data_IF_280564335062
#
_entry.id   IF_280564335062
#
_cell.length_a   1.000
_cell.length_b   1.000
_cell.length_c   1.000
_cell.angle_alpha   90.00
_cell.angle_beta   90.00
_cell.angle_gamma   90.00
#
_symmetry.space_group_name_H-M   'P 1'
#
loop_
_entity.id
_entity.type
_entity.pdbx_description
1 polymer ?
#
# COMPACT_ATOMS: atom_id res chain seq x y z
N UNK A 1 -1.23 -21.06 -13.84
CA UNK A 1 -2.89 -20.76 -13.70
C UNK A 1 -3.25 -20.09 -15.10
N UNK A 2 -4.16 -20.15 -15.52
CA UNK A 2 -5.22 -18.78 -16.30
C UNK A 2 -5.92 -18.57 -15.49
N UNK A 3 -6.01 -17.01 -16.51
CA UNK A 3 -7.25 -16.07 -15.69
C UNK A 3 -9.11 -17.24 -15.26
N UNK A 4 -8.99 -17.84 -16.27
CA UNK A 4 -10.13 -18.60 -15.60
C UNK A 4 -10.14 -19.23 -14.53
N UNK A 5 -9.08 -19.90 -14.22
CA UNK A 5 -8.82 -20.80 -12.70
C UNK A 5 -8.75 -19.66 -11.50
N UNK A 6 -8.75 -18.23 -11.79
CA UNK A 6 -8.72 -17.82 -10.50
C UNK A 6 -10.26 -17.41 -10.22
N UNK A 7 -11.15 -17.48 -11.09
CA UNK A 7 -12.51 -17.23 -10.79
C UNK A 7 -13.21 -18.02 -9.28
N UNK A 8 -12.94 -19.12 -9.30
CA UNK A 8 -12.76 -19.95 -8.08
C UNK A 8 -11.99 -20.37 -7.02
N UNK A 9 -10.86 -19.14 -6.86
CA UNK A 9 -10.04 -19.30 -5.76
C UNK A 9 -10.45 -18.27 -4.57
N UNK A 10 -10.11 -18.80 -3.51
CA UNK A 10 -10.73 -18.41 -2.18
C UNK A 10 -9.50 -17.16 -2.06
N UNK A 11 -9.51 -16.21 -1.68
CA UNK A 11 -8.56 -14.77 -1.50
C UNK A 11 -9.31 -14.30 -0.15
N UNK A 12 -8.64 -12.88 -0.40
CA UNK A 12 -8.47 -12.05 1.08
C UNK A 12 -10.22 -11.45 1.20
N UNK A 13 -11.09 -11.69 0.50
CA UNK A 13 -12.19 -11.05 0.39
C UNK A 13 -13.33 -12.14 1.19
N UNK A 14 -13.05 -13.82 1.22
CA UNK A 14 -13.30 -14.74 1.84
C UNK A 14 -12.80 -14.75 3.18
N UNK A 15 -11.83 -14.24 3.86
CA UNK A 15 -11.00 -13.93 4.67
C UNK A 15 -11.75 -12.85 5.88
N UNK A 16 -12.04 -12.26 5.21
CA UNK A 16 -12.39 -10.27 5.35
C UNK A 16 -14.40 -10.90 6.07
N UNK A 17 -14.88 -11.77 5.44
CA UNK A 17 -16.54 -11.30 4.80
C UNK A 17 -16.68 -11.74 6.83
N UNK A 18 -17.63 -11.10 6.98
CA UNK A 18 -17.95 -11.24 9.20
C UNK A 18 -18.40 -12.82 8.92
N UNK A 19 -18.65 -13.41 8.33
CA UNK A 19 -18.84 -14.93 8.34
C UNK A 19 -18.15 -15.88 7.61
N UNK A 20 -16.82 -15.36 7.61
CA UNK A 20 -16.13 -16.15 6.56
C UNK A 20 -15.96 -17.49 7.04
N UNK A 21 -15.95 -18.77 6.11
CA UNK A 21 -15.52 -20.14 6.41
C UNK A 21 -13.88 -20.34 6.17
N UNK A 22 -13.21 -19.72 5.81
CA UNK A 22 -11.97 -19.50 5.34
C UNK A 22 -11.16 -18.79 6.42
N UNK A 23 -10.08 -19.12 7.22
CA UNK A 23 -9.04 -17.90 8.00
C UNK A 23 -8.28 -17.49 6.98
N UNK A 24 -7.17 -16.35 6.85
CA UNK A 24 -6.89 -15.77 6.27
C UNK A 24 -5.15 -16.36 6.09
N UNK A 25 -5.30 -17.37 6.71
CA UNK A 25 -3.65 -19.01 6.68
C UNK A 25 -4.38 -19.44 5.71
N UNK A 26 -5.70 -19.63 5.09
CA UNK A 26 -6.22 -20.91 4.09
C UNK A 26 -5.68 -20.23 2.90
N UNK A 27 -5.65 -18.57 2.57
CA UNK A 27 -5.74 -18.31 1.31
C UNK A 27 -4.38 -17.81 1.17
N UNK A 28 -3.25 -18.03 2.03
CA UNK A 28 -2.18 -17.01 1.95
C UNK A 28 -1.32 -18.50 0.55
N UNK A 29 -0.57 -18.05 -0.23
CA UNK A 29 0.09 -18.56 -1.26
C UNK A 29 1.71 -18.09 -1.40
N UNK A 30 2.40 -18.74 -1.84
CA UNK A 30 3.64 -18.82 -1.77
C UNK A 30 4.01 -17.49 -3.24
N UNK A 31 4.51 -16.42 -3.61
CA UNK A 31 4.62 -15.67 -4.48
C UNK A 31 6.10 -16.26 -5.20
N UNK A 32 6.31 -15.24 -6.38
CA UNK A 32 7.38 -15.28 -6.85
C UNK A 32 8.85 -15.20 -6.62
N UNK A 33 9.10 -14.76 -5.15
CA UNK A 33 9.80 -14.30 -4.77
C UNK A 33 9.92 -15.39 -3.43
N UNK A 34 11.15 -15.64 -3.31
CA UNK A 34 11.80 -16.30 -1.82
C UNK A 34 11.62 -15.47 -0.75
N UNK A 35 10.63 -16.25 0.00
CA UNK A 35 10.47 -15.74 1.36
C UNK A 35 9.28 -14.27 1.63
N UNK A 36 8.88 -14.44 0.22
CA UNK A 36 7.41 -13.62 -0.10
C UNK A 36 6.20 -14.39 -0.08
N UNK A 37 5.36 -14.50 0.99
CA UNK A 37 3.76 -14.48 1.05
C UNK A 37 3.22 -13.84 -0.25
N UNK A 38 2.11 -14.29 -0.46
CA UNK A 38 0.92 -13.41 -0.74
C UNK A 38 -0.35 -13.97 -0.57
N UNK A 39 -1.50 -13.16 -0.13
CA UNK A 39 -2.69 -13.13 -0.06
C UNK A 39 -3.29 -12.69 -0.95
N UNK A 40 -3.81 -13.51 -1.99
CA UNK A 40 -4.78 -12.50 -2.84
C UNK A 40 -5.89 -12.58 -3.12
N UNK A 41 -5.80 -11.09 -3.87
CA UNK A 41 -7.56 -10.87 -3.74
C UNK A 41 -7.64 -10.98 -6.18
N UNK A 42 -8.40 -11.97 -5.89
CA UNK A 42 -7.92 -12.46 -7.44
C UNK A 42 -8.98 -11.77 -7.96
N UNK A 43 -10.02 -11.70 -7.31
CA UNK A 43 -11.69 -10.49 -7.78
C UNK A 43 -11.49 -9.12 -7.23
N UNK A 44 -11.35 -8.47 -7.86
CA UNK A 44 -12.28 -6.88 -7.30
C UNK A 44 -13.78 -6.90 -6.53
N UNK A 45 -14.29 -7.32 -7.43
CA UNK A 45 -16.09 -7.19 -6.59
C UNK A 45 -16.15 -7.97 -5.30
N UNK A 46 -15.77 -9.16 -5.39
CA UNK A 46 -15.33 -9.76 -4.22
C UNK A 46 -15.28 -9.22 -2.74
N UNK A 47 -14.28 -8.39 -2.91
CA UNK A 47 -13.58 -7.72 -2.27
C UNK A 47 -14.34 -6.23 -1.75
N UNK A 48 -15.12 -5.68 -2.84
CA UNK A 48 -16.07 -4.81 -2.77
C UNK A 48 -17.53 -5.14 -1.96
N UNK A 49 -17.85 -6.45 -2.34
CA UNK A 49 -19.02 -7.56 -1.80
C UNK A 49 -18.79 -6.85 -0.15
N UNK A 50 -17.46 -7.94 0.44
CA UNK A 50 -16.45 -8.17 1.47
C UNK A 50 -16.84 -6.97 2.16
N UNK A 51 -16.13 -5.87 1.71
CA UNK A 51 -16.10 -4.51 2.31
C UNK A 51 -18.14 -4.22 2.54
N UNK A 52 -18.83 -4.17 2.05
CA UNK A 52 -20.45 -3.91 1.99
C UNK A 52 -20.84 -5.02 3.55
N UNK A 53 -20.40 -6.08 3.20
CA UNK A 53 -20.98 -6.32 4.74
C UNK A 53 -20.19 -6.59 5.66
N UNK A 54 -18.83 -6.29 5.98
CA UNK A 54 -17.79 -5.86 6.55
C UNK A 54 -18.84 -4.23 7.23
N UNK A 55 -19.68 -3.39 6.35
CA UNK A 55 -19.98 -2.15 6.61
C UNK A 55 -21.40 -2.30 7.25
N UNK A 56 -22.12 -3.76 6.85
CA UNK A 56 -23.61 -3.73 7.29
C UNK A 56 -23.38 -4.21 9.06
N UNK A 57 -21.91 -4.56 9.73
CA UNK A 57 -21.87 -5.06 10.77
C UNK A 57 -22.18 -3.77 11.97
N UNK A 58 -22.94 -4.09 13.01
CA UNK A 58 -22.91 -3.44 14.47
C UNK A 58 -21.71 -3.14 14.68
N UNK A 59 -20.86 -3.70 15.21
CA UNK A 59 -19.74 -3.33 16.12
C UNK A 59 -18.28 -3.46 16.02
N UNK A 60 -17.19 -2.89 16.06
CA UNK A 60 -16.08 -3.36 15.48
C UNK A 60 -15.66 -3.56 14.14
N UNK A 61 -16.52 -2.93 13.13
CA UNK A 61 -16.00 -2.94 11.95
C UNK A 61 -14.49 -2.52 11.26
N UNK A 62 -14.52 -1.82 11.94
CA UNK A 62 -13.18 -0.60 11.91
C UNK A 62 -12.30 -1.38 11.83
N UNK A 63 -12.14 -2.97 12.69
CA UNK A 63 -11.12 -3.09 12.81
C UNK A 63 -11.25 -5.01 12.41
N UNK A 64 -12.29 -5.28 11.64
CA UNK A 64 -12.70 -6.36 11.16
C UNK A 64 -11.18 -7.25 10.45
N UNK A 65 -10.03 -6.30 9.77
CA UNK A 65 -9.01 -6.60 9.47
C UNK A 65 -7.71 -6.86 9.94
N UNK A 66 -7.84 -6.32 11.26
CA UNK A 66 -6.78 -6.54 12.02
C UNK A 66 -7.33 -7.96 13.15
N UNK A 67 -8.54 -8.27 13.07
CA UNK A 67 -8.81 -9.11 13.64
C UNK A 67 -8.54 -10.43 12.67
N UNK A 68 -8.68 -10.77 11.47
CA UNK A 68 -8.31 -11.37 10.67
C UNK A 68 -6.63 -12.00 10.59
N UNK A 69 -5.93 -10.49 10.48
CA UNK A 69 -4.48 -10.43 10.45
C UNK A 69 -3.80 -11.12 11.38
N UNK A 70 -4.27 -11.08 12.52
CA UNK A 70 -3.77 -10.80 14.31
C UNK A 70 -2.99 -12.64 13.69
N UNK A 71 -3.73 -13.62 13.87
CA UNK A 71 -3.63 -15.11 13.33
C UNK A 71 -2.18 -15.28 13.21
N UNK A 72 -1.92 -14.22 12.04
CA UNK A 72 -0.63 -15.17 11.03
C UNK A 72 0.59 -14.38 10.97
N UNK A 73 0.32 -13.31 12.00
CA UNK A 73 1.35 -12.02 12.32
C UNK A 73 2.42 -12.50 12.39
N UNK A 74 2.72 -12.96 13.86
CA UNK A 74 3.90 -13.77 14.37
C UNK A 74 4.91 -14.39 13.28
N UNK A 75 4.31 -14.82 12.15
CA UNK A 75 5.14 -15.48 11.66
C UNK A 75 5.99 -14.28 9.93
N UNK A 76 5.12 -13.36 10.12
CA UNK A 76 6.23 -12.31 9.37
C UNK A 76 6.73 -10.94 9.98
N UNK A 77 8.16 -10.58 9.59
CA UNK A 77 8.54 -9.75 9.98
C UNK A 77 8.05 -8.71 9.70
N UNK A 78 7.26 -8.28 8.35
CA UNK A 78 6.68 -7.35 7.17
C UNK A 78 5.47 -7.82 7.46
N UNK A 79 4.47 -6.76 6.83
CA UNK A 79 3.54 -7.01 6.03
C UNK A 79 2.92 -5.67 5.35
N UNK A 80 2.94 -5.88 4.30
CA UNK A 80 2.59 -5.01 3.13
C UNK A 80 1.01 -5.03 2.98
N UNK A 81 0.43 -4.03 3.10
CA UNK A 81 -1.08 -4.32 2.50
C UNK A 81 -1.62 -3.02 1.29
N UNK A 82 -1.73 -3.53 0.16
CA UNK A 82 -2.14 -2.79 -0.77
C UNK A 82 -3.62 -2.70 -1.13
N UNK A 83 -3.69 -1.26 -1.23
CA UNK A 83 -5.12 -1.17 -0.80
C UNK A 83 -5.59 -0.66 -1.66
N UNK A 84 -7.23 -0.27 -2.04
CA UNK A 84 -7.62 -0.31 -3.23
C UNK A 84 -7.62 1.21 -3.32
N UNK A 85 -7.90 1.95 -4.23
CA UNK A 85 -8.18 3.81 -4.01
C UNK A 85 -9.64 4.14 -3.46
N UNK A 86 -10.37 3.21 -3.11
CA UNK A 86 -11.36 3.32 -2.71
C UNK A 86 -10.96 4.42 -1.14
N UNK A 87 -11.77 5.16 -0.94
CA UNK A 87 -11.89 6.05 0.18
C UNK A 87 -13.13 5.04 1.04
N UNK A 88 -13.35 4.59 1.90
CA UNK A 88 -14.11 3.87 2.72
C UNK A 88 -13.72 2.61 3.51
N UNK A 89 -14.36 1.89 3.95
CA UNK A 89 -14.29 0.95 5.58
C UNK A 89 -13.20 -0.17 5.19
N UNK A 90 -12.83 -0.18 3.91
CA UNK A 90 -11.86 -1.21 3.80
C UNK A 90 -10.63 -0.29 4.23
N UNK A 91 -10.60 0.60 3.73
CA UNK A 91 -9.28 1.63 3.68
C UNK A 91 -9.16 2.51 5.41
N UNK A 92 -9.97 2.11 5.72
CA UNK A 92 -10.03 2.55 7.47
C UNK A 92 -9.44 0.90 8.09
N UNK A 93 -10.50 -0.23 7.54
CA UNK A 93 -9.33 -1.53 8.03
C UNK A 93 -8.30 -1.48 8.40
N UNK A 94 -7.83 -1.27 6.86
CA UNK A 94 -5.84 -1.39 6.84
C UNK A 94 -4.96 -0.24 7.47
N UNK A 95 -6.12 1.24 7.44
CA UNK A 95 -5.02 1.47 8.46
C UNK A 95 -5.42 1.43 9.61
N UNK A 96 -6.59 1.04 10.53
CA UNK A 96 -6.35 0.68 11.64
C UNK A 96 -5.63 -0.43 12.22
N UNK A 97 -5.27 -1.35 11.11
CA UNK A 97 -4.25 -2.86 10.98
C UNK A 97 -2.67 -2.50 11.13
N UNK A 98 -2.84 -1.15 10.25
CA UNK A 98 -1.41 -0.92 9.87
C UNK A 98 -0.16 -0.20 11.31
N UNK A 99 0.87 -0.28 11.62
CA UNK A 99 1.68 0.67 12.16
C UNK A 99 1.84 1.92 11.00
N UNK A 100 2.23 2.00 10.30
CA UNK A 100 2.83 2.92 9.05
C UNK A 100 1.66 3.28 7.74
N UNK A 101 1.33 4.28 7.32
CA UNK A 101 1.04 4.33 6.56
C UNK A 101 1.85 5.03 5.30
N UNK A 102 1.90 4.32 4.19
CA UNK A 102 3.13 4.99 3.40
C UNK A 102 1.99 5.59 2.41
N UNK A 103 2.04 7.14 1.67
CA UNK A 103 1.26 7.52 0.86
C UNK A 103 1.90 7.48 -0.30
N UNK A 104 1.53 7.09 -1.51
CA UNK A 104 1.54 7.05 -2.86
C UNK A 104 1.10 8.32 -3.99
N UNK A 105 1.77 9.22 -4.16
CA UNK A 105 0.93 10.36 -5.52
C UNK A 105 1.92 10.01 -6.53
N UNK A 106 1.01 10.50 -7.72
CA UNK A 106 1.97 11.22 -8.36
C UNK A 106 1.89 12.73 -9.16
N UNK A 107 2.57 13.18 -9.25
CA UNK A 107 2.42 15.40 -9.81
C UNK A 107 1.56 15.83 -10.48
N UNK A 108 0.96 14.99 -11.25
CA UNK A 108 -0.52 15.26 -11.48
C UNK A 108 -1.68 14.84 -10.84
N UNK A 109 -1.35 14.48 -9.71
CA UNK A 109 -2.51 13.75 -8.89
C UNK A 109 -2.71 14.64 -7.60
N UNK A 110 -2.13 15.82 -7.13
CA UNK A 110 -1.81 16.26 -6.15
C UNK A 110 -2.72 17.41 -6.10
N UNK A 111 -4.11 17.20 -6.04
CA UNK A 111 -4.76 17.89 -5.65
C UNK A 111 -5.07 18.29 -4.08
N UNK A 112 -5.13 19.58 -3.67
CA UNK A 112 -4.29 19.80 -2.42
C UNK A 112 -5.56 18.70 -1.91
N UNK A 113 -7.18 18.75 -2.28
CA UNK A 113 -7.86 18.36 -1.79
C UNK A 113 -8.09 16.32 -1.54
N UNK A 114 -7.28 16.14 -2.47
CA UNK A 114 -7.45 14.68 -2.38
C UNK A 114 -6.64 13.70 -2.04
N UNK A 115 -5.53 14.80 -1.55
CA UNK A 115 -4.49 14.29 -0.68
C UNK A 115 -4.65 14.78 0.94
N UNK A 116 -5.30 16.44 0.98
CA UNK A 116 -5.86 16.53 2.52
C UNK A 116 -7.02 15.40 3.22
N UNK A 117 -8.05 14.97 1.83
CA UNK A 117 -8.69 14.29 2.66
C UNK A 117 -8.20 13.03 2.92
N UNK A 118 -7.09 12.54 2.63
CA UNK A 118 -6.24 11.29 2.55
C UNK A 118 -5.80 11.35 3.78
N UNK A 119 -4.74 12.41 4.34
CA UNK A 119 -4.29 13.10 5.38
C UNK A 119 -5.35 13.38 6.51
N UNK A 120 -6.03 13.64 6.34
CA UNK A 120 -7.64 13.50 7.38
C UNK A 120 -7.82 12.25 7.84
N UNK A 121 -8.65 11.43 6.63
CA UNK A 121 -8.68 10.11 6.97
C UNK A 121 -7.80 9.25 8.00
N UNK A 122 -6.43 9.47 7.88
CA UNK A 122 -4.88 8.86 8.66
C UNK A 122 -4.95 9.56 10.19
N UNK A 123 -5.11 10.82 10.38
CA UNK A 123 -5.02 11.89 11.61
C UNK A 123 -6.46 11.18 12.45
N UNK A 124 -7.44 10.77 11.87
CA UNK A 124 -8.97 10.08 12.26
C UNK A 124 -8.82 8.75 12.72
N UNK A 125 -8.00 8.09 11.82
CA UNK A 125 -8.10 6.72 12.48
C UNK A 125 -6.90 6.75 12.80
N UNK A 126 -6.20 7.44 13.07
CA UNK A 126 -4.80 7.49 14.46
C UNK A 126 -5.41 7.87 15.83
N UNK A 127 -6.32 9.11 15.66
CA UNK A 127 -6.73 9.54 17.12
C UNK A 127 -7.68 8.35 17.63
N UNK A 128 -8.71 7.93 16.47
CA UNK A 128 -10.08 7.09 17.21
C UNK A 128 -9.65 6.21 17.45
N UNK A 129 -9.01 5.03 16.41
CA UNK A 129 -8.78 3.72 16.26
C UNK A 129 -7.61 3.52 16.37
N UNK A 130 -6.38 3.73 16.29
CA UNK A 130 -4.98 3.33 16.12
C UNK A 130 -4.02 4.48 16.41
N UNK A 131 -3.73 4.79 17.60
CA UNK A 131 -2.65 5.61 17.84
C UNK A 131 -1.47 5.47 18.22
N UNK A 132 -0.85 3.85 16.95
CA UNK A 132 0.33 3.61 16.79
C UNK A 132 0.27 3.99 15.16
N UNK A 133 -0.72 4.46 14.38
CA UNK A 133 -0.67 4.59 13.34
C UNK A 133 0.44 5.70 12.93
N UNK A 134 1.39 5.71 12.13
CA UNK A 134 2.38 6.95 11.28
C UNK A 134 2.25 7.42 10.12
N UNK A 135 1.50 8.17 9.32
CA UNK A 135 1.86 8.64 8.09
C UNK A 135 3.69 8.81 8.10
N UNK A 136 3.78 7.99 7.04
CA UNK A 136 5.21 8.03 6.19
C UNK A 136 4.69 9.07 5.26
N UNK A 137 5.41 10.69 4.52
CA UNK A 137 5.36 11.21 3.86
C UNK A 137 5.15 10.89 2.39
N UNK A 138 5.08 11.44 1.50
CA UNK A 138 4.73 11.17 0.03
C UNK A 138 5.72 10.69 -0.80
N UNK A 139 5.84 9.48 -1.12
CA UNK A 139 6.35 8.56 -2.42
C UNK A 139 5.63 8.85 -3.78
N UNK A 140 6.47 9.72 -4.05
CA UNK A 140 6.12 10.57 -5.59
C UNK A 140 6.86 9.09 -6.61
N UNK A 141 5.20 8.77 -7.56
CA UNK A 141 5.77 8.49 -7.97
C UNK A 141 5.17 8.72 -9.85
N UNK A 142 6.09 7.92 -11.02
CA UNK A 142 5.57 8.31 -12.22
C UNK A 142 6.11 9.91 -12.57
N UNK A 143 7.36 10.39 -11.92
CA UNK A 143 8.02 11.57 -11.93
C UNK A 143 8.26 11.76 -13.90
N UNK A 144 7.43 12.95 -14.68
CA UNK A 144 7.85 13.03 -15.89
C UNK A 144 8.99 13.83 -16.03
N UNK A 145 9.62 14.10 -16.98
CA UNK A 145 10.74 15.41 -17.53
C UNK A 145 9.69 16.56 -17.85
N UNK A 146 8.91 17.25 -16.58
CA UNK A 146 7.81 18.19 -16.92
C UNK A 146 8.17 19.57 -16.31
N UNK A 147 8.10 20.56 -16.67
CA UNK A 147 8.27 21.49 -15.95
C UNK A 147 6.58 21.72 -14.83
N UNK A 148 5.70 21.20 -15.26
CA UNK A 148 4.61 21.40 -14.67
C UNK A 148 4.85 20.30 -13.09
N UNK A 149 5.33 19.03 -13.40
CA UNK A 149 5.82 18.11 -12.49
C UNK A 149 6.52 18.74 -11.33
N UNK A 150 7.46 19.20 -11.85
CA UNK A 150 8.62 20.37 -10.95
C UNK A 150 8.03 20.72 -10.48
N UNK A 151 7.11 21.94 -10.72
CA UNK A 151 6.49 22.64 -9.99
C UNK A 151 5.60 22.35 -9.17
N UNK A 152 5.13 21.26 -9.48
CA UNK A 152 4.07 20.35 -7.98
C UNK A 152 4.64 20.01 -6.92
N UNK A 153 5.98 19.46 -7.45
CA UNK A 153 7.12 19.18 -6.21
C UNK A 153 7.17 19.74 -5.71
N UNK A 154 8.24 21.20 -6.06
CA UNK A 154 8.86 22.62 -5.41
C UNK A 154 7.48 23.30 -4.69
N UNK A 155 6.56 23.77 -5.39
CA UNK A 155 5.87 24.82 -5.11
C UNK A 155 4.28 23.92 -3.96
N UNK A 156 3.96 22.76 -4.35
CA UNK A 156 2.69 21.90 -3.57
C UNK A 156 3.40 21.24 -2.41
N UNK A 157 4.39 19.65 -2.77
CA UNK A 157 4.40 19.03 -1.99
C UNK A 157 5.45 19.46 -1.07
N UNK A 158 6.50 19.82 -1.35
CA UNK A 158 7.68 19.95 -0.30
C UNK A 158 7.13 20.83 0.86
N UNK A 159 6.30 22.15 0.23
CA UNK A 159 5.86 22.87 1.63
C UNK A 159 5.01 22.28 2.56
N UNK A 160 4.38 21.46 1.93
CA UNK A 160 3.00 20.97 2.88
C UNK A 160 3.69 19.74 3.76
N UNK A 161 4.49 18.99 3.36
CA UNK A 161 5.08 17.75 3.98
C UNK A 161 6.30 17.78 4.62
N UNK A 162 7.50 19.04 4.26
CA UNK A 162 8.45 19.84 5.09
C UNK A 162 9.62 18.67 4.64
N UNK A 163 9.92 18.13 5.83
CA UNK A 163 10.90 16.65 5.96
C UNK A 163 10.50 15.72 5.87
N UNK A 164 8.87 15.25 5.36
CA UNK A 164 8.68 14.10 5.02
C UNK A 164 8.57 14.28 3.44
N UNK A 165 8.84 15.00 2.82
CA UNK A 165 8.47 14.95 1.36
C UNK A 165 9.75 14.53 0.20
N UNK A 166 9.53 13.32 -0.13
CA UNK A 166 10.87 12.78 -1.10
C UNK A 166 11.06 13.21 -2.14
N UNK A 167 10.94 14.60 -2.90
CA UNK A 167 10.50 15.87 -3.87
C UNK A 167 12.39 15.65 -4.68
N UNK A 168 13.42 15.18 -4.19
CA UNK A 168 14.61 15.42 -4.56
C UNK A 168 14.56 14.76 -5.97
N UNK A 169 15.03 15.06 -6.76
CA UNK A 169 14.86 14.34 -8.39
C UNK A 169 15.55 12.61 -8.29
N UNK A 170 16.09 12.13 -6.95
CA UNK A 170 16.82 11.33 -6.94
C UNK A 170 15.80 10.51 -6.15
N UNK A 171 14.91 11.10 -5.39
CA UNK A 171 14.37 10.45 -4.67
C UNK A 171 12.66 9.92 -4.99
N UNK A 172 12.65 10.16 -6.13
CA UNK A 172 11.43 10.57 -6.75
C UNK A 172 10.87 8.96 -7.75
N UNK A 173 10.16 8.36 -7.83
CA UNK A 173 10.00 7.35 -8.90
C UNK A 173 9.68 7.78 -10.14
N UNK A 174 10.55 7.40 -11.35
CA UNK A 174 10.28 8.31 -12.44
C UNK A 174 9.24 7.45 -13.40
N UNK A 175 8.91 7.90 -14.37
CA UNK A 175 7.78 7.22 -15.47
C UNK A 175 8.69 6.45 -16.35
N UNK A 176 9.44 5.40 -16.50
CA UNK A 176 9.81 5.15 -17.39
C UNK A 176 9.35 3.72 -17.98
N UNK A 177 8.89 3.32 -18.99
CA UNK A 177 8.28 1.91 -19.48
C UNK A 177 8.85 0.63 -19.04
N UNK A 178 10.59 0.62 -18.87
CA UNK A 178 11.23 -0.21 -18.64
C UNK A 178 10.93 -0.41 -16.92
N UNK A 179 10.73 0.34 -16.44
CA UNK A 179 10.16 -0.44 -14.87
C UNK A 179 8.67 -1.25 -14.59
N UNK A 180 7.91 -0.49 -16.05
CA UNK A 180 6.88 -1.38 -15.86
C UNK A 180 7.03 -2.63 -16.53
N UNK A 181 7.66 -2.83 -17.71
CA UNK A 181 8.23 -3.86 -18.78
C UNK A 181 8.57 -4.94 -17.42
N UNK A 182 9.86 -4.73 -16.40
CA UNK A 182 10.36 -5.41 -15.26
C UNK A 182 8.82 -6.00 -14.49
N UNK A 183 8.25 -5.02 -14.10
CA UNK A 183 7.06 -5.30 -12.87
C UNK A 183 6.12 -6.41 -13.44
N UNK A 184 6.04 -6.48 -14.92
CA UNK A 184 4.56 -7.45 -15.57
C UNK A 184 5.32 -8.99 -16.18
N UNK A 185 7.40 -8.69 -16.18
CA UNK A 185 7.98 -9.53 -16.15
C UNK A 185 8.12 -10.46 -15.06
N UNK A 186 7.70 -10.17 -13.44
CA UNK A 186 7.97 -10.83 -12.25
C UNK A 186 9.58 -10.31 -12.09
N UNK A 187 10.44 -9.45 -12.38
CA UNK A 187 11.57 -9.49 -12.38
C UNK A 187 12.27 -8.16 -11.83
N UNK A 188 12.54 -8.22 -10.56
CA UNK A 188 13.16 -7.29 -9.57
C UNK A 188 14.27 -5.98 -10.39
N UNK A 189 13.31 -4.70 -10.07
CA UNK A 189 14.14 -3.58 -10.65
C UNK A 189 15.64 -3.93 -10.29
N UNK A 190 16.15 -4.38 -8.91
CA UNK A 190 17.64 -4.83 -8.68
C UNK A 190 18.25 -5.63 -9.61
N UNK A 191 17.45 -6.41 -9.96
CA UNK A 191 18.18 -7.43 -11.14
C UNK A 191 18.29 -6.89 -12.27
N UNK A 192 18.11 -5.80 -12.84
CA UNK A 192 18.30 -5.40 -14.20
C UNK A 192 19.43 -5.08 -14.40
N UNK A 193 19.96 -5.15 -15.62
CA UNK A 193 21.11 -4.42 -16.37
C UNK A 193 21.77 -3.38 -16.44
N UNK A 194 20.64 -2.31 -16.47
CA UNK A 194 20.90 -0.94 -16.50
C UNK A 194 21.07 -0.37 -15.15
N UNK A 195 21.94 0.05 -14.88
CA UNK A 195 22.06 0.54 -13.96
C UNK A 195 20.79 1.93 -13.12
N UNK A 196 20.48 2.69 -14.22
CA UNK A 196 19.68 3.70 -13.96
C UNK A 196 18.57 2.73 -13.20
N UNK A 197 17.85 1.51 -13.56
CA UNK A 197 17.10 0.92 -12.97
C UNK A 197 17.22 0.68 -11.80
N UNK A 198 18.63 -0.15 -11.61
CA UNK A 198 18.90 -0.85 -10.23
C UNK A 198 19.08 0.64 -9.02
N UNK A 199 19.14 1.79 -9.87
CA UNK A 199 19.07 3.36 -8.97
C UNK A 199 17.80 3.46 -8.01
N UNK A 200 16.61 3.13 -9.28
CA UNK A 200 15.38 2.93 -8.74
C UNK A 200 14.88 2.10 -7.71
N UNK A 201 15.66 1.04 -8.12
CA UNK A 201 15.40 0.10 -7.17
C UNK A 201 15.94 0.51 -5.39
N UNK A 202 17.24 1.06 -5.63
CA UNK A 202 17.92 1.74 -4.40
C UNK A 202 16.71 2.92 -3.62
N UNK A 203 15.98 3.54 -4.65
CA UNK A 203 15.18 4.82 -3.71
C UNK A 203 14.32 4.14 -3.28
N UNK A 204 13.73 2.29 -3.74
CA UNK A 204 12.30 2.06 -3.04
C UNK A 204 13.52 1.39 -1.54
N UNK A 205 14.75 0.77 -1.81
CA UNK A 205 15.55 0.60 -0.30
C UNK A 205 15.33 1.37 0.68
N UNK A 206 15.89 2.84 0.47
CA UNK A 206 15.84 4.09 1.16
C UNK A 206 14.45 4.03 1.97
N UNK A 207 13.37 3.79 1.66
CA UNK A 207 11.76 4.44 1.85
C UNK A 207 11.38 3.03 2.57
N UNK A 208 12.09 1.64 2.30
CA UNK A 208 11.67 0.48 3.21
C UNK A 208 12.66 1.07 4.74
N UNK A 209 13.84 1.77 4.46
CA UNK A 209 15.08 1.62 5.75
C UNK A 209 14.39 2.73 6.30
N UNK A 210 13.54 3.48 6.01
CA UNK A 210 13.07 4.74 6.70
C UNK A 210 12.11 4.78 7.52
N UNK A 211 11.27 3.31 6.50
CA UNK A 211 9.66 2.89 7.85
C UNK A 211 10.23 2.26 8.94
N UNK A 212 10.87 1.20 8.55
CA UNK A 212 11.86 0.41 9.45
C UNK A 212 12.58 1.28 10.07
N UNK A 213 12.52 2.08 9.95
CA UNK A 213 13.87 3.17 11.30
C UNK A 213 12.67 4.34 11.92
N UNK A 214 11.92 3.96 11.40
CA UNK A 214 11.04 5.49 12.03
C UNK A 214 10.10 4.64 12.83
N UNK A 215 9.58 3.88 12.45
CA UNK A 215 8.40 2.47 12.61
C UNK A 215 8.76 2.03 14.36
N UNK A 216 10.36 2.11 14.53
CA UNK A 216 10.29 2.17 16.11
C UNK A 216 10.74 0.17 16.31
N UNK A 217 11.49 -0.70 15.89
CA UNK A 217 11.35 -1.65 16.40
C UNK A 217 11.60 -1.91 18.12
N UNK A 218 10.07 -2.15 18.56
CA UNK A 218 9.68 -2.58 19.85
C UNK A 218 9.16 -3.88 20.30
#
# INVERSE_FOLDING_TARGET
MSADDLGDTIGVADALAPNAEYALADVLVPSIWDGVTLAPTPITEALADAGTQVESQRFGREHRFTHVLRPVLSAYDVVLVDTTPALGLLLTNALVAAEQALIVSQPEQWSADGLNELHNTIDLVAAYHNPKLTAVGPLINGKRKSQHHDRVLTEDISPYYGDQAWTSPDEVIPLWAPISDYLLAGIGLDEAKETRLRHVASVYGRFVERMLTTGGRR
#
